data_IF_367327793459
#
_entry.id   IF_367327793459
#
_cell.length_a   1.000
_cell.length_b   1.000
_cell.length_c   1.000
_cell.angle_alpha   90.00
_cell.angle_beta   90.00
_cell.angle_gamma   90.00
#
_symmetry.space_group_name_H-M   'P 1'
#
loop_
_entity.id
_entity.type
_entity.pdbx_description
1 polymer ?
#
# COMPACT_ATOMS: atom_id res chain seq x y z
N UNK A 1 -1.14 9.27 -12.65
CA UNK A 1 0.34 8.92 -13.55
C UNK A 1 1.15 10.22 -13.44
N UNK A 2 1.79 10.87 -12.39
CA UNK A 2 2.52 12.22 -12.14
C UNK A 2 3.53 11.98 -12.52
N UNK A 3 4.10 12.55 -13.38
CA UNK A 3 5.31 13.11 -13.68
C UNK A 3 6.28 13.07 -12.36
N UNK A 4 7.05 12.96 -11.40
CA UNK A 4 7.80 13.04 -10.20
C UNK A 4 9.18 13.91 -10.54
N UNK A 5 9.52 14.43 -11.44
CA UNK A 5 10.91 15.35 -11.29
C UNK A 5 12.29 14.45 -11.06
N UNK A 6 12.20 13.19 -10.70
CA UNK A 6 13.16 12.21 -9.74
C UNK A 6 13.36 11.58 -10.88
N UNK A 7 14.80 12.41 -11.99
CA UNK A 7 15.25 11.70 -13.04
C UNK A 7 16.04 10.76 -12.90
N UNK A 8 16.84 9.55 -13.80
CA UNK A 8 17.67 8.58 -13.42
C UNK A 8 17.37 7.57 -12.75
N UNK A 9 18.38 6.99 -12.50
CA UNK A 9 18.61 5.58 -11.24
C UNK A 9 19.79 6.23 -10.36
N UNK A 10 19.88 5.33 -9.45
CA UNK A 10 20.21 4.98 -8.46
C UNK A 10 21.28 4.28 -8.51
N UNK A 11 22.70 3.99 -8.22
CA UNK A 11 23.90 2.93 -8.28
C UNK A 11 23.69 2.56 -7.05
N UNK A 12 23.28 3.00 -5.84
CA UNK A 12 23.90 2.75 -4.38
C UNK A 12 25.12 3.79 -3.94
N UNK A 13 26.05 3.97 -4.89
CA UNK A 13 27.19 4.94 -4.26
C UNK A 13 26.79 6.19 -3.86
N UNK A 14 25.64 6.83 -3.49
CA UNK A 14 25.03 8.07 -3.38
C UNK A 14 25.47 8.04 -1.93
N UNK A 15 25.94 9.47 -1.45
CA UNK A 15 26.93 10.00 -0.01
C UNK A 15 26.44 10.96 0.21
N UNK A 16 26.28 11.59 1.68
CA UNK A 16 26.07 13.00 2.12
C UNK A 16 25.05 12.72 3.03
N UNK A 17 24.76 14.19 4.10
CA UNK A 17 24.18 14.28 4.49
C UNK A 17 22.66 15.01 4.45
N UNK A 18 21.62 14.45 4.76
CA UNK A 18 20.10 15.35 4.53
C UNK A 18 19.58 15.47 5.76
N UNK A 19 18.76 16.39 5.68
CA UNK A 19 17.60 16.39 6.49
C UNK A 19 15.91 16.38 5.88
N UNK A 20 15.72 15.52 6.04
CA UNK A 20 14.11 15.13 5.62
C UNK A 20 12.62 15.21 6.46
N UNK A 21 11.29 15.69 6.17
CA UNK A 21 10.59 16.43 6.64
C UNK A 21 9.17 15.47 6.47
N UNK A 22 8.87 14.48 7.64
CA UNK A 22 7.75 14.02 6.93
C UNK A 22 6.00 14.16 7.59
N UNK A 23 5.31 14.80 7.14
CA UNK A 23 4.39 15.58 7.18
C UNK A 23 3.15 14.73 7.24
N UNK A 24 2.77 13.76 8.39
CA UNK A 24 1.79 12.79 8.65
C UNK A 24 0.47 14.09 8.98
N UNK A 25 -0.75 13.19 9.39
CA UNK A 25 -1.86 14.06 9.83
C UNK A 25 -1.60 14.35 11.18
N UNK A 26 -0.91 13.58 12.47
CA UNK A 26 -0.76 14.09 13.92
C UNK A 26 0.60 14.75 14.21
N UNK A 27 1.16 13.96 13.45
CA UNK A 27 2.99 14.29 13.90
C UNK A 27 3.92 14.50 12.96
N UNK A 28 4.61 15.65 12.76
CA UNK A 28 5.86 16.17 12.34
C UNK A 28 6.83 15.15 12.31
N UNK A 29 7.53 14.41 11.61
CA UNK A 29 8.87 13.32 11.77
C UNK A 29 9.80 14.00 10.95
N UNK A 30 11.15 14.95 11.65
CA UNK A 30 12.27 15.28 11.58
C UNK A 30 13.21 13.96 11.59
N UNK A 31 14.54 13.89 10.22
CA UNK A 31 14.87 12.67 9.85
C UNK A 31 16.19 13.54 9.38
N UNK A 32 17.19 13.19 10.35
CA UNK A 32 18.30 13.39 9.76
C UNK A 32 19.01 12.03 9.31
N UNK A 33 19.37 12.10 7.96
CA UNK A 33 19.95 10.73 7.17
C UNK A 33 21.02 11.16 6.72
N UNK A 34 21.80 10.33 6.83
CA UNK A 34 23.21 10.31 6.26
C UNK A 34 23.75 9.01 5.62
N UNK A 35 23.51 9.54 4.13
CA UNK A 35 24.51 8.23 2.87
C UNK A 35 25.26 8.00 3.23
N UNK A 36 26.16 6.60 3.02
CA UNK A 36 27.04 6.13 3.22
C UNK A 36 27.64 5.25 2.07
N UNK A 37 26.87 5.43 1.35
CA UNK A 37 27.19 4.46 -0.15
C UNK A 37 27.12 2.89 -0.02
N UNK A 38 26.99 1.91 -0.75
CA UNK A 38 26.92 1.04 -1.09
C UNK A 38 25.48 0.32 -0.87
N UNK A 39 24.60 0.78 -0.47
CA UNK A 39 23.07 1.09 -0.45
C UNK A 39 23.08 1.21 1.30
N UNK A 40 23.89 1.83 2.31
CA UNK A 40 24.02 1.79 3.83
C UNK A 40 23.59 3.41 3.96
N UNK A 41 22.86 3.86 5.20
CA UNK A 41 22.21 4.67 5.77
C UNK A 41 22.53 4.70 6.99
N UNK A 42 22.66 6.01 7.70
CA UNK A 42 22.18 5.92 9.17
C UNK A 42 20.92 7.34 9.03
N UNK A 43 20.36 6.95 10.03
CA UNK A 43 18.78 7.64 9.94
C UNK A 43 18.69 7.98 11.60
N UNK A 44 18.41 9.39 12.15
CA UNK A 44 18.16 9.65 13.40
C UNK A 44 16.64 10.71 13.54
N UNK A 45 15.98 10.44 14.01
CA UNK A 45 14.51 10.65 13.59
C UNK A 45 14.09 11.83 15.38
N UNK A 46 13.28 12.68 15.41
CA UNK A 46 12.16 13.42 16.60
C UNK A 46 10.72 13.56 15.56
N UNK A 47 10.35 13.22 16.74
CA UNK A 47 8.89 13.82 16.13
C UNK A 47 8.10 14.73 17.47
N UNK A 48 7.48 15.33 16.60
CA UNK A 48 6.75 16.56 17.06
C UNK A 48 5.01 16.85 17.03
N UNK A 49 4.24 16.90 17.70
CA UNK A 49 2.98 17.43 17.56
C UNK A 49 3.00 18.42 16.88
N UNK A 50 1.96 18.54 15.92
CA UNK A 50 2.10 19.86 14.95
C UNK A 50 0.39 20.20 15.38
N UNK A 51 0.02 21.22 15.10
CA UNK A 51 -1.36 22.06 15.25
C UNK A 51 -1.71 22.04 13.74
N UNK A 52 -3.06 21.95 13.46
CA UNK A 52 -4.05 22.10 12.69
C UNK A 52 -3.23 23.13 10.97
N UNK A 53 -3.30 24.73 12.68
CA UNK A 53 -2.60 26.01 11.61
C UNK A 53 -1.51 25.69 11.20
N UNK A 54 -0.70 24.68 11.38
CA UNK A 54 0.79 25.03 11.09
C UNK A 54 1.20 23.85 9.84
N UNK A 55 -0.16 23.03 9.69
CA UNK A 55 -0.35 22.20 8.28
C UNK A 55 -0.46 22.27 7.13
N UNK A 56 -1.19 24.04 6.84
CA UNK A 56 -1.05 24.67 6.07
C UNK A 56 0.27 26.25 5.59
N UNK A 57 0.29 25.66 4.79
CA UNK A 57 0.85 27.00 4.10
C UNK A 57 1.59 26.69 2.50
N UNK A 58 2.65 27.68 2.07
CA UNK A 58 3.03 27.32 0.59
C UNK A 58 4.49 26.51 1.05
N UNK A 59 4.23 25.53 -0.16
CA UNK A 59 5.70 24.26 0.58
C UNK A 59 6.77 24.67 0.39
N UNK A 60 7.20 25.01 -0.91
CA UNK A 60 8.38 26.39 -1.03
C UNK A 60 9.20 26.86 -0.22
N UNK A 61 8.51 27.15 0.66
CA UNK A 61 8.90 28.09 1.77
C UNK A 61 9.64 27.16 2.74
N UNK A 62 9.43 26.21 2.76
CA UNK A 62 9.55 24.85 3.93
C UNK A 62 10.89 23.38 3.02
N UNK A 63 10.38 23.25 2.10
CA UNK A 63 10.78 21.86 0.96
C UNK A 63 12.01 22.48 0.20
N UNK A 64 13.44 21.76 0.01
CA UNK A 64 13.64 22.21 -1.53
C UNK A 64 13.05 21.21 -2.29
N UNK A 65 12.61 20.09 -2.20
CA UNK A 65 12.13 18.99 -2.98
C UNK A 65 10.98 18.19 -2.23
N UNK A 66 9.83 18.19 -3.31
CA UNK A 66 8.76 17.67 -1.99
C UNK A 66 8.41 16.32 -2.92
N UNK A 67 8.24 14.98 -2.54
CA UNK A 67 8.16 13.91 -3.05
C UNK A 67 6.82 13.30 -2.44
N UNK A 68 6.27 12.26 -3.15
CA UNK A 68 5.65 11.07 -2.72
C UNK A 68 6.31 9.80 -1.65
N UNK A 69 5.08 9.46 -0.75
CA UNK A 69 6.09 8.33 0.01
C UNK A 69 6.53 6.96 -0.53
N UNK A 70 5.59 6.90 -1.79
CA UNK A 70 5.67 5.51 -2.89
C UNK A 70 7.04 5.75 -3.47
N UNK A 71 7.21 7.12 -3.99
CA UNK A 71 8.00 7.37 -4.92
C UNK A 71 9.44 7.45 -3.78
N UNK A 72 9.12 7.53 -2.87
CA UNK A 72 10.40 7.10 -1.49
C UNK A 72 10.81 6.08 -1.29
N UNK A 73 9.42 4.64 -1.00
CA UNK A 73 9.37 3.53 -1.34
C UNK A 73 10.25 2.85 -2.20
N UNK A 74 10.38 3.15 -3.36
CA UNK A 74 10.69 3.07 -4.58
C UNK A 74 12.29 3.16 -4.59
N UNK A 75 13.02 4.46 -4.33
CA UNK A 75 13.96 5.17 -4.30
C UNK A 75 15.02 4.37 -2.68
N UNK A 76 14.09 4.54 -1.55
CA UNK A 76 14.88 3.48 -0.79
C UNK A 76 15.28 2.58 -0.74
N UNK A 77 14.39 1.39 -1.50
CA UNK A 77 14.55 0.06 -2.40
C UNK A 77 15.82 0.02 -2.92
N UNK A 78 15.63 0.96 -4.09
CA UNK A 78 16.15 1.08 -5.29
C UNK A 78 18.13 1.25 -4.54
N UNK A 79 18.01 1.88 -4.14
CA UNK A 79 19.35 2.02 -3.21
C UNK A 79 20.09 1.15 -2.63
N UNK A 80 19.41 0.21 -2.16
CA UNK A 80 20.13 -1.29 -1.50
C UNK A 80 20.00 -2.22 -3.12
N UNK A 81 18.88 -2.08 -3.45
CA UNK A 81 18.77 -3.29 -4.98
C UNK A 81 18.46 -2.14 -6.63
N UNK A 82 19.66 -1.90 -7.10
CA UNK A 82 19.85 -1.53 -8.04
C UNK A 82 18.64 -1.85 -9.44
N UNK A 83 18.24 -3.01 -8.87
CA UNK A 83 17.21 -3.49 -10.14
C UNK A 83 15.84 -3.76 -9.73
N UNK A 84 15.89 -2.05 -8.60
CA UNK A 84 14.15 -1.71 -8.05
C UNK A 84 13.19 -1.26 -9.65
N UNK A 85 12.82 -1.51 -9.93
CA UNK A 85 11.61 -1.08 -10.82
C UNK A 85 10.31 -0.27 -10.33
N UNK A 86 10.14 -0.77 -9.36
CA UNK A 86 8.34 -0.54 -8.52
C UNK A 86 8.67 -0.47 -6.97
N UNK A 87 7.86 0.95 -6.87
CA UNK A 87 7.50 1.19 -5.18
C UNK A 87 6.07 1.23 -4.84
N UNK A 88 5.76 0.04 -3.79
CA UNK A 88 4.41 0.06 -3.17
C UNK A 88 3.86 0.42 -2.21
N UNK A 89 2.80 0.78 -1.93
CA UNK A 89 2.22 1.68 -0.83
C UNK A 89 1.04 0.71 -0.47
N UNK A 90 1.14 -0.43 0.53
CA UNK A 90 -0.05 -1.29 1.04
C UNK A 90 -0.11 -1.67 2.48
N UNK A 91 -0.68 -0.28 3.10
CA UNK A 91 -0.95 0.03 4.27
C UNK A 91 -2.54 0.80 4.73
N UNK A 92 -2.33 1.82 4.88
CA UNK A 92 -3.55 2.50 5.26
C UNK A 92 -4.26 3.19 4.01
N UNK A 93 -3.91 3.85 2.91
CA UNK A 93 -3.94 3.48 1.76
C UNK A 93 -3.15 2.54 0.81
N UNK A 94 -3.08 3.03 -0.27
CA UNK A 94 -2.47 2.27 -1.43
C UNK A 94 -2.44 3.00 -2.54
N UNK A 95 -0.90 3.02 -3.02
CA UNK A 95 -0.55 3.39 -4.56
C UNK A 95 0.83 2.69 -5.09
N UNK A 96 1.07 3.15 -5.98
CA UNK A 96 1.77 2.27 -6.62
C UNK A 96 3.31 3.72 -7.49
N UNK A 97 4.34 3.16 -7.63
CA UNK A 97 5.27 3.74 -8.49
C UNK A 97 5.88 3.09 -9.33
N UNK A 98 6.64 3.58 -10.04
CA UNK A 98 7.70 3.34 -11.20
C UNK A 98 8.43 3.98 -11.87
N UNK A 99 9.56 3.56 -12.42
CA UNK A 99 10.72 3.74 -13.64
C UNK A 99 10.50 3.91 -14.60
N UNK A 100 9.97 4.58 -15.97
CA UNK A 100 9.54 4.91 -16.75
C UNK A 100 10.41 5.96 -17.64
N UNK A 101 10.69 5.07 -18.88
CA UNK A 101 11.18 5.97 -20.21
C UNK A 101 10.77 7.37 -20.63
N UNK A 102 11.65 9.00 -19.90
CA UNK A 102 10.92 9.92 -20.31
C UNK A 102 10.26 9.82 -22.02
N UNK A 103 11.01 9.33 -23.03
CA UNK A 103 10.09 9.14 -24.28
C UNK A 103 9.08 9.01 -24.10
N UNK A 104 8.25 8.09 -23.36
CA UNK A 104 6.89 7.49 -23.22
C UNK A 104 6.29 8.12 -22.50
N UNK A 105 6.26 9.24 -21.80
CA UNK A 105 5.98 10.45 -20.92
C UNK A 105 5.32 11.40 -22.01
N UNK A 106 4.29 11.01 -22.91
CA UNK A 106 3.87 12.35 -24.20
C UNK A 106 3.30 13.85 -23.46
N UNK A 107 3.25 13.71 -21.80
CA UNK A 107 2.76 14.85 -21.15
C UNK A 107 4.32 15.30 -20.74
N UNK A 108 4.55 14.92 -20.79
CA UNK A 108 6.26 15.40 -20.03
C UNK A 108 6.58 16.85 -20.83
N UNK A 109 7.30 17.68 -20.51
CA UNK A 109 7.87 18.74 -20.85
C UNK A 109 8.84 19.77 -20.82
N UNK A 110 9.51 19.28 -19.35
CA UNK A 110 10.25 19.59 -18.72
C UNK A 110 11.88 19.11 -19.17
N UNK A 111 12.71 19.57 -18.75
CA UNK A 111 14.48 19.55 -19.18
C UNK A 111 14.77 18.21 -18.52
N UNK A 112 15.26 17.02 -19.74
CA UNK A 112 15.26 15.12 -19.05
C UNK A 112 17.06 15.61 -18.34
N UNK A 113 17.86 16.72 -18.22
CA UNK A 113 19.06 16.58 -17.78
C UNK A 113 19.81 15.83 -18.35
N UNK A 114 19.68 15.28 -19.55
CA UNK A 114 20.82 14.04 -20.22
C UNK A 114 20.20 12.70 -19.31
N UNK A 115 19.24 12.36 -19.17
CA UNK A 115 18.39 11.24 -18.47
C UNK A 115 17.68 10.50 -19.22
N UNK A 116 17.22 9.62 -19.33
CA UNK A 116 16.18 9.18 -20.16
C UNK A 116 15.40 8.43 -19.47
N UNK A 117 15.29 8.15 -17.95
CA UNK A 117 14.38 7.66 -17.31
C UNK A 117 13.69 8.67 -15.93
N UNK A 118 12.59 8.52 -15.60
CA UNK A 118 12.34 9.02 -14.38
C UNK A 118 11.11 8.16 -13.41
N UNK A 119 11.29 8.07 -12.69
CA UNK A 119 9.73 7.62 -11.44
C UNK A 119 8.57 8.33 -11.84
N UNK A 120 7.32 7.39 -12.07
CA UNK A 120 6.43 8.34 -12.17
C UNK A 120 5.38 7.47 -11.05
N UNK A 121 4.37 8.47 -10.09
CA UNK A 121 4.02 8.47 -9.08
C UNK A 121 2.24 7.94 -9.58
N UNK A 122 1.85 6.55 -9.87
CA UNK A 122 0.59 5.96 -10.60
C UNK A 122 -0.32 6.96 -9.99
N UNK A 123 -0.48 7.02 -8.48
CA UNK A 123 -2.40 7.27 -7.97
C UNK A 123 -2.76 6.71 -8.05
N UNK A 124 -2.59 5.62 -8.07
CA UNK A 124 -3.60 4.26 -9.22
C UNK A 124 -5.02 3.73 -8.15
N UNK A 125 -5.05 4.43 -6.77
CA UNK A 125 -6.11 4.44 -6.03
C UNK A 125 -7.54 4.74 -7.21
N UNK A 126 -7.57 5.59 -7.71
CA UNK A 126 -8.64 6.49 -8.59
C UNK A 126 -8.77 5.41 -9.76
N UNK A 127 -8.15 4.15 -9.86
CA UNK A 127 -8.48 3.30 -11.15
C UNK A 127 -9.94 2.66 -11.10
N UNK A 128 -10.37 3.25 -12.20
CA UNK A 128 -12.13 2.49 -12.65
C UNK A 128 -13.16 3.30 -11.75
N UNK A 129 -13.00 4.73 -11.48
CA UNK A 129 -13.90 5.69 -10.38
C UNK A 129 -15.45 5.50 -11.59
N UNK A 130 -15.02 4.89 -12.87
CA UNK A 130 -16.11 4.76 -13.92
C UNK A 130 -16.74 3.56 -13.47
N UNK A 131 -16.48 2.80 -12.73
CA UNK A 131 -16.59 1.46 -12.33
C UNK A 131 -17.26 0.44 -13.62
N UNK A 132 -15.92 0.14 -14.69
CA UNK A 132 -16.63 -0.32 -16.01
C UNK A 132 -16.34 -1.49 -15.77
N UNK A 133 -15.19 -1.72 -14.62
CA UNK A 133 -13.92 -3.04 -14.84
C UNK A 133 -14.03 -3.89 -13.48
N UNK A 134 -13.66 -2.97 -11.83
CA UNK A 134 -13.46 -3.74 -10.79
C UNK A 134 -15.38 -4.26 -10.54
N UNK A 135 -14.60 -5.59 -10.11
CA UNK A 135 -16.30 -6.46 -9.41
C UNK A 135 -16.91 -5.44 -8.06
N UNK A 136 -17.63 -4.48 -8.39
CA UNK A 136 -17.54 -4.05 -7.56
C UNK A 136 -19.48 -4.64 -6.72
N UNK A 137 -18.96 -5.03 -5.42
CA UNK A 137 -20.19 -5.66 -4.61
C UNK A 137 -20.86 -4.61 -4.22
N UNK A 138 -22.33 -5.47 -3.52
CA UNK A 138 -23.47 -4.32 -2.62
C UNK A 138 -22.49 -3.75 -1.36
N UNK A 139 -21.22 -4.38 -0.98
CA UNK A 139 -20.75 -3.94 0.83
C UNK A 139 -19.77 -3.25 0.00
N UNK A 140 -19.02 -3.08 -1.06
CA UNK A 140 -17.63 -1.80 -1.53
C UNK A 140 -18.72 -0.63 -2.05
N UNK A 141 -20.47 -0.64 -2.40
CA UNK A 141 -20.90 0.44 -2.55
C UNK A 141 -21.36 0.88 -1.16
N UNK A 142 -21.59 0.14 -0.21
CA UNK A 142 -21.54 0.68 0.77
C UNK A 142 -20.90 1.47 1.69
N UNK A 143 -20.24 1.24 1.62
CA UNK A 143 -18.48 1.82 2.16
C UNK A 143 -18.46 2.92 1.45
N UNK A 144 -18.48 2.87 0.06
CA UNK A 144 -18.16 4.09 -0.86
C UNK A 144 -19.10 5.04 -0.69
N UNK A 145 -20.11 5.15 -0.50
CA UNK A 145 -21.71 5.47 -0.17
C UNK A 145 -21.35 6.72 1.16
N UNK A 146 -20.75 5.72 2.17
CA UNK A 146 -20.70 6.54 3.24
C UNK A 146 -19.25 6.77 4.02
N UNK A 147 -18.11 6.71 2.83
CA UNK A 147 -16.41 7.28 2.73
C UNK A 147 -16.66 8.87 2.72
N UNK A 148 -15.79 9.98 2.69
CA UNK A 148 -15.33 10.84 3.12
C UNK A 148 -15.27 11.63 1.62
N UNK A 149 -15.10 10.60 0.50
CA UNK A 149 -15.40 10.43 -1.14
C UNK A 149 -16.28 9.92 -1.52
N UNK A 150 -16.94 9.93 -1.96
CA UNK A 150 -17.92 8.97 -2.72
C UNK A 150 -17.48 9.32 -4.12
N UNK A 151 -17.39 8.14 -4.75
CA UNK A 151 -17.36 7.71 -6.12
C UNK A 151 -15.79 8.04 -6.39
N UNK A 152 -14.69 8.08 -5.63
CA UNK A 152 -13.39 8.79 -5.58
C UNK A 152 -12.49 7.15 -5.37
N UNK A 153 -11.06 7.20 -5.34
CA UNK A 153 -10.20 6.44 -4.77
C UNK A 153 -11.24 4.79 -5.19
N UNK A 154 -11.93 3.77 -5.74
CA UNK A 154 -12.34 3.18 -5.72
C UNK A 154 -11.78 2.13 -5.87
N UNK A 155 -10.46 1.96 -6.21
CA UNK A 155 -9.46 0.51 -6.10
C UNK A 155 -8.25 0.80 -4.97
N UNK A 156 -8.60 1.72 -4.59
CA UNK A 156 -7.97 2.10 -3.10
C UNK A 156 -9.15 1.47 -2.11
N UNK A 157 -10.01 1.75 -2.11
CA UNK A 157 -11.30 1.24 -1.37
C UNK A 157 -11.42 -0.22 -1.36
N UNK A 158 -10.81 -0.65 -2.21
CA UNK A 158 -11.23 -2.15 -2.24
C UNK A 158 -10.15 -2.70 -2.24
N UNK A 159 -8.78 -2.30 -1.81
CA UNK A 159 -7.24 -3.21 -1.54
C UNK A 159 -6.62 -2.33 -0.13
N UNK A 160 -6.83 -1.26 0.52
CA UNK A 160 -6.50 -0.66 1.29
C UNK A 160 -6.66 -1.18 2.18
N UNK A 161 -5.71 -1.02 3.52
CA UNK A 161 -6.14 -1.66 5.21
C UNK A 161 -7.00 -0.37 5.78
N UNK A 162 -7.25 0.63 5.07
CA UNK A 162 -8.38 1.32 6.23
C UNK A 162 -9.45 1.14 5.82
N UNK A 163 -10.15 0.60 4.29
CA UNK A 163 -11.30 0.03 4.39
C UNK A 163 -11.63 -1.43 4.14
N UNK A 164 -11.12 -2.47 3.80
CA UNK A 164 -10.95 -4.12 4.37
C UNK A 164 -12.02 -4.31 5.57
N UNK A 165 -11.73 -3.56 6.52
CA UNK A 165 -12.27 -4.10 7.89
C UNK A 165 -13.60 -3.64 7.58
N UNK A 166 -14.27 -2.71 7.15
CA UNK A 166 -14.99 -2.10 6.91
C UNK A 166 -16.02 -2.46 5.72
N UNK A 167 -15.49 -3.25 5.08
CA UNK A 167 -16.07 -4.21 3.79
C UNK A 167 -16.53 -5.90 4.49
N UNK A 168 -15.64 -6.21 5.27
CA UNK A 168 -15.61 -7.06 6.37
C UNK A 168 -16.91 -7.07 7.21
N UNK A 169 -16.72 -6.41 7.92
CA UNK A 169 -18.22 -5.55 8.89
C UNK A 169 -19.29 -5.22 7.74
N UNK A 170 -19.46 -5.19 6.79
CA UNK A 170 -20.68 -4.68 6.02
C UNK A 170 -21.59 -6.36 5.35
N UNK A 171 -20.78 -7.41 5.28
CA UNK A 171 -21.07 -8.99 5.04
C UNK A 171 -21.49 -9.26 5.65
N UNK A 172 -20.32 -9.11 7.34
CA UNK A 172 -21.41 -9.65 8.64
C UNK A 172 -22.22 -8.96 9.05
N UNK A 173 -22.88 -8.21 8.66
CA UNK A 173 -24.38 -7.29 9.06
C UNK A 173 -25.45 -8.05 8.33
N UNK A 174 -24.76 -8.13 7.14
CA UNK A 174 -25.92 -8.62 5.95
C UNK A 174 -26.21 -9.80 6.49
N UNK A 175 -25.13 -10.91 7.06
CA UNK A 175 -25.40 -12.43 7.64
C UNK A 175 -26.45 -12.18 8.73
N UNK A 176 -26.08 -11.19 9.60
CA UNK A 176 -26.64 -10.82 11.14
C UNK A 176 -28.03 -10.81 10.71
N UNK A 177 -28.49 -10.17 10.03
CA UNK A 177 -29.74 -9.10 9.15
C UNK A 177 -30.34 -10.70 8.57
N UNK A 178 -29.62 -11.76 8.31
CA UNK A 178 -30.14 -12.99 7.64
C UNK A 178 -30.41 -13.63 8.59
N UNK A 179 -30.34 -13.82 9.59
CA UNK A 179 -30.35 -14.69 11.21
C UNK A 179 -29.12 -15.77 10.79
N UNK A 180 -28.37 -16.06 10.06
CA UNK A 180 -26.95 -16.48 9.81
C UNK A 180 -25.83 -16.76 10.62
N UNK A 181 -25.75 -15.41 10.67
CA UNK A 181 -25.10 -15.58 12.17
C UNK A 181 -25.76 -15.17 13.76
N UNK A 182 -24.93 -15.26 14.63
CA UNK A 182 -25.42 -14.93 16.00
C UNK A 182 -26.82 -15.15 16.47
N UNK A 183 -27.24 -15.52 16.56
CA UNK A 183 -28.85 -15.82 16.35
C UNK A 183 -29.53 -15.87 17.91
N UNK A 184 -28.98 -15.69 19.04
CA UNK A 184 -28.96 -14.83 19.92
C UNK A 184 -28.49 -13.62 20.63
N UNK A 185 -27.36 -13.00 19.52
CA UNK A 185 -26.80 -11.92 20.09
C UNK A 185 -27.80 -10.46 19.06
N UNK A 186 -27.70 -9.65 20.50
CA UNK A 186 -28.37 -8.33 20.30
C UNK A 186 -27.21 -7.39 20.14
N UNK A 187 -25.85 -7.47 19.87
CA UNK A 187 -25.27 -6.55 19.90
C UNK A 187 -24.98 -5.66 18.89
N UNK A 188 -24.90 -4.31 18.96
CA UNK A 188 -24.84 -3.53 18.32
C UNK A 188 -23.42 -2.30 18.17
N UNK A 189 -22.30 -3.39 18.61
CA UNK A 189 -20.72 -3.06 18.33
C UNK A 189 -20.64 -2.33 17.10
N UNK A 190 -21.22 -4.42 16.33
CA UNK A 190 -20.86 -3.86 14.68
C UNK A 190 -22.04 -3.01 13.77
N UNK A 191 -22.52 -3.02 14.31
CA UNK A 191 -23.62 -1.43 13.91
C UNK A 191 -23.42 0.12 13.85
N UNK A 192 -22.06 0.05 14.67
CA UNK A 192 -20.87 1.28 14.44
C UNK A 192 -20.26 1.33 13.25
N UNK A 193 -20.12 1.86 12.10
CA UNK A 193 -19.80 2.13 11.10
C UNK A 193 -18.49 2.30 11.46
N UNK A 194 -17.14 1.53 10.60
CA UNK A 194 -15.80 1.23 11.28
C UNK A 194 -14.89 0.46 12.37
N UNK A 195 -16.23 -0.03 13.00
CA UNK A 195 -15.82 -0.60 14.45
C UNK A 195 -14.97 -1.62 13.94
N UNK A 196 -14.68 -2.39 12.72
CA UNK A 196 -13.83 -3.80 12.77
C UNK A 196 -12.81 -3.07 11.73
N UNK A 197 -11.56 -2.62 12.27
CA UNK A 197 -10.01 -2.69 11.97
C UNK A 197 -9.65 -4.13 10.97
N UNK A 198 -8.87 -3.94 10.08
CA UNK A 198 -7.60 -4.77 9.50
C UNK A 198 -7.17 -5.65 10.65
N UNK A 199 -6.64 -4.74 11.41
CA UNK A 199 -5.97 -5.67 12.77
C UNK A 199 -6.36 -6.59 13.27
N UNK A 200 -7.83 -6.40 13.35
CA UNK A 200 -8.72 -8.31 13.83
C UNK A 200 -8.64 -9.07 12.65
N UNK A 201 -8.60 -8.57 11.39
CA UNK A 201 -8.78 -9.33 10.07
C UNK A 201 -7.19 -10.14 9.85
N UNK A 202 -6.17 -9.40 10.19
CA UNK A 202 -5.00 -9.74 10.43
C UNK A 202 -4.86 -10.76 11.80
N UNK A 203 -5.28 -10.88 12.53
CA UNK A 203 -5.71 -11.89 14.21
C UNK A 203 -6.68 -13.04 13.94
N UNK A 204 -7.24 -12.85 13.01
CA UNK A 204 -8.75 -13.60 12.76
C UNK A 204 -8.00 -14.88 11.82
N UNK A 205 -7.04 -14.30 10.74
CA UNK A 205 -7.01 -14.84 9.12
C UNK A 205 -5.62 -15.57 10.26
N UNK A 206 -4.85 -15.20 11.29
CA UNK A 206 -3.70 -15.59 11.56
C UNK A 206 -4.01 -17.29 12.45
N UNK A 207 -5.52 -16.83 13.20
CA UNK A 207 -5.76 -17.83 13.64
C UNK A 207 -6.16 -19.72 13.64
N UNK A 208 -5.11 -20.27 13.86
CA UNK A 208 -5.20 -21.82 13.31
C UNK A 208 -5.56 -22.71 14.53
N UNK A 209 -5.92 -22.02 15.33
CA UNK A 209 -6.74 -23.24 16.72
C UNK A 209 -7.79 -24.17 15.91
N UNK A 210 -8.11 -25.23 16.88
CA UNK A 210 -9.14 -26.50 16.22
C UNK A 210 -10.57 -25.41 16.48
N UNK A 211 -10.68 -24.74 17.60
CA UNK A 211 -11.33 -24.32 17.67
C UNK A 211 -11.99 -22.78 17.55
N UNK A 212 -10.79 -22.42 17.15
CA UNK A 212 -11.04 -20.54 16.62
C UNK A 212 -10.89 -19.74 17.84
N UNK A 213 -10.30 -20.07 18.86
CA UNK A 213 -9.94 -19.10 19.76
C UNK A 213 -9.97 -17.25 20.16
N UNK A 214 -8.89 -17.37 19.53
CA UNK A 214 -8.20 -16.16 19.13
C UNK A 214 -9.38 -15.30 18.35
N UNK A 215 -10.42 -15.84 17.45
CA UNK A 215 -11.51 -15.16 16.50
C UNK A 215 -12.34 -15.06 17.86
N UNK A 216 -13.11 -16.14 19.04
CA UNK A 216 -13.29 -16.02 19.72
C UNK A 216 -13.24 -14.57 20.54
N UNK A 217 -11.46 -14.53 21.03
CA UNK A 217 -11.43 -13.25 21.71
C UNK A 217 -11.39 -12.19 20.73
N UNK A 218 -11.34 -11.95 19.80
CA UNK A 218 -11.61 -10.94 18.97
C UNK A 218 -13.29 -10.30 18.61
N UNK A 219 -13.95 -11.37 18.31
CA UNK A 219 -15.84 -11.25 18.34
C UNK A 219 -16.15 -10.59 20.04
N UNK A 220 -15.68 -11.18 21.23
CA UNK A 220 -15.92 -10.89 22.29
C UNK A 220 -15.48 -9.73 22.49
N UNK A 221 -14.24 -9.29 22.19
CA UNK A 221 -13.66 -8.18 22.55
C UNK A 221 -14.18 -6.39 21.82
N UNK A 222 -14.45 -6.63 20.40
CA UNK A 222 -14.84 -6.01 19.77
C UNK A 222 -16.41 -6.07 19.15
N UNK A 223 -16.94 -6.80 18.90
CA UNK A 223 -17.66 -6.81 17.95
C UNK A 223 -18.81 -7.31 19.61
N UNK A 224 -18.31 -7.33 21.02
CA UNK A 224 -18.83 -7.44 22.02
C UNK A 224 -19.82 -8.71 21.68
N UNK A 225 -19.75 -9.57 21.10
CA UNK A 225 -20.92 -10.75 20.70
C UNK A 225 -20.23 -11.99 21.64
N UNK A 226 -20.66 -12.19 23.02
CA UNK A 226 -20.54 -12.91 23.73
C UNK A 226 -21.42 -14.66 23.46
N UNK A 227 -20.53 -15.65 23.57
CA UNK A 227 -21.01 -17.13 23.01
C UNK A 227 -20.93 -17.42 21.74
N UNK A 228 -20.43 -16.43 20.73
CA UNK A 228 -19.71 -17.17 19.44
C UNK A 228 -19.72 -18.53 19.49
N UNK A 229 -20.23 -19.22 18.13
CA UNK A 229 -20.38 -20.46 18.60
C UNK A 229 -19.17 -20.78 17.19
N UNK A 230 -18.32 -21.61 17.05
CA UNK A 230 -17.28 -22.48 16.20
C UNK A 230 -18.16 -22.76 14.71
N UNK A 231 -19.39 -22.31 14.61
CA UNK A 231 -19.90 -22.30 13.29
C UNK A 231 -19.75 -20.92 12.92
N UNK A 232 -20.23 -19.79 13.97
CA UNK A 232 -19.73 -18.46 13.57
C UNK A 232 -18.62 -17.58 13.71
N UNK A 233 -17.78 -18.24 14.41
CA UNK A 233 -16.43 -18.05 13.90
C UNK A 233 -15.67 -18.71 13.11
N UNK A 234 -16.56 -19.81 12.21
CA UNK A 234 -15.50 -20.11 10.99
C UNK A 234 -16.10 -19.65 9.72
N UNK A 235 -16.94 -19.05 9.70
CA UNK A 235 -18.12 -17.77 9.35
C UNK A 235 -17.39 -16.88 9.05
N UNK A 236 -17.08 -16.09 9.85
CA UNK A 236 -16.09 -15.17 10.24
C UNK A 236 -14.86 -14.89 9.67
N UNK A 237 -14.29 -16.10 9.84
CA UNK A 237 -13.35 -16.38 9.30
C UNK A 237 -12.68 -16.28 7.73
N UNK A 238 -14.20 -17.10 7.35
CA UNK A 238 -14.23 -17.41 5.65
C UNK A 238 -14.46 -15.76 5.09
N UNK A 239 -14.97 -14.68 6.07
CA UNK A 239 -15.38 -13.76 4.82
C UNK A 239 -14.13 -12.91 5.33
N UNK A 240 -13.18 -12.92 6.20
CA UNK A 240 -11.93 -12.07 6.68
C UNK A 240 -11.23 -12.82 5.46
N UNK A 241 -11.06 -14.14 5.14
CA UNK A 241 -9.87 -14.52 4.02
C UNK A 241 -10.46 -13.87 2.73
N UNK A 242 -12.15 -13.87 2.34
CA UNK A 242 -12.47 -13.80 0.85
C UNK A 242 -12.24 -12.53 0.99
N UNK A 243 -12.26 -11.36 1.96
CA UNK A 243 -11.83 -9.77 1.44
C UNK A 243 -10.56 -9.49 1.40
N UNK A 244 -9.50 -10.42 2.83
CA UNK A 244 -8.00 -10.19 2.42
C UNK A 244 -7.45 -10.83 0.84
N UNK A 245 -7.70 -12.07 -0.01
CA UNK A 245 -7.50 -12.64 -0.57
C UNK A 245 -8.22 -11.42 -2.17
N UNK A 246 -9.03 -11.02 -1.99
CA UNK A 246 -9.64 -10.03 -3.10
C UNK A 246 -8.72 -8.98 -3.40
N UNK A 247 -8.58 -8.34 -1.97
CA UNK A 247 -7.56 -7.29 -1.77
C UNK A 247 -5.87 -7.41 -2.49
N UNK A 248 -5.32 -8.76 -2.03
CA UNK A 248 -4.55 -9.44 -2.58
C UNK A 248 -4.15 -9.78 -4.02
N UNK A 249 -5.84 -10.17 -4.60
CA UNK A 249 -5.41 -10.88 -6.09
C UNK A 249 -6.03 -9.45 -6.67
N UNK A 250 -6.66 -8.17 -6.45
CA UNK A 250 -6.44 -6.91 -6.94
C UNK A 250 -5.59 -6.32 -7.35
N UNK A 251 -4.95 -6.46 -5.84
CA UNK A 251 -3.13 -5.49 -5.92
C UNK A 251 -2.09 -6.43 -6.99
N UNK A 252 -2.62 -7.84 -7.01
CA UNK A 252 -1.38 -8.50 -8.10
C UNK A 252 -1.91 -8.24 -9.73
N UNK A 253 -3.38 -7.51 -10.02
CA UNK A 253 -3.76 -6.93 -11.52
C UNK A 253 -2.80 -5.85 -11.60
N UNK A 254 -2.89 -4.87 -10.37
CA UNK A 254 -2.11 -3.66 -10.46
C UNK A 254 -0.88 -4.14 -10.53
N UNK A 255 0.26 -4.40 -10.28
CA UNK A 255 1.21 -5.07 -10.80
C UNK A 255 1.30 -5.94 -11.65
N UNK A 256 0.65 -6.77 -11.83
CA UNK A 256 0.56 -7.09 -13.47
C UNK A 256 0.89 -6.64 -14.82
N UNK A 257 -0.12 -5.12 -14.38
CA UNK A 257 -0.38 -4.16 -15.44
C UNK A 257 1.29 -3.46 -15.46
N UNK A 258 1.61 -2.77 -14.37
CA UNK A 258 3.28 -2.47 -14.43
C UNK A 258 4.00 -3.43 -15.08
N UNK A 259 3.92 -4.40 -14.47
CA UNK A 259 5.32 -5.54 -15.27
C UNK A 259 4.76 -6.19 -16.45
N UNK A 260 3.76 -5.82 -17.04
CA UNK A 260 3.88 -6.03 -18.69
C UNK A 260 4.21 -4.89 -19.04
N UNK A 261 3.42 -3.44 -18.55
CA UNK A 261 4.25 -1.91 -19.27
C UNK A 261 5.60 -2.32 -19.45
N UNK A 262 6.55 -2.07 -18.28
CA UNK A 262 7.63 -2.47 -18.25
C UNK A 262 8.33 -3.25 -19.33
N UNK A 263 7.59 -4.50 -19.82
CA UNK A 263 7.92 -5.63 -20.91
C UNK A 263 8.69 -6.72 -20.27
N UNK A 264 8.76 -6.93 -18.49
CA UNK A 264 8.77 -8.07 -18.11
C UNK A 264 8.48 -9.41 -19.18
N UNK A 265 9.60 -10.00 -19.26
CA UNK A 265 9.66 -10.87 -20.37
C UNK A 265 10.72 -12.37 -20.28
N UNK A 266 10.66 -13.19 -20.17
CA UNK A 266 12.22 -14.19 -20.70
C UNK A 266 13.07 -13.70 -21.46
N UNK A 267 12.51 -13.07 -22.54
CA UNK A 267 13.54 -12.46 -23.74
C UNK A 267 13.58 -11.47 -23.80
N UNK A 268 12.82 -10.12 -23.04
CA UNK A 268 12.66 -8.62 -22.81
C UNK A 268 13.70 -8.45 -22.39
N UNK A 269 14.22 -7.01 -22.22
CA UNK A 269 15.34 -6.41 -21.63
C UNK A 269 14.94 -6.41 -20.46
N UNK A 270 14.13 -6.51 -19.52
CA UNK A 270 13.76 -6.70 -18.49
C UNK A 270 13.49 -8.33 -17.96
N UNK A 271 14.33 -9.00 -17.38
CA UNK A 271 14.54 -10.36 -16.61
C UNK A 271 14.02 -10.22 -15.46
N UNK A 272 14.62 -9.65 -14.61
CA UNK A 272 14.12 -9.10 -12.99
C UNK A 272 14.07 -8.30 -12.65
N UNK A 273 13.07 -7.59 -11.71
CA UNK A 273 12.43 -7.08 -11.25
C UNK A 273 12.20 -7.23 -9.92
N UNK A 274 13.51 -6.26 -8.99
CA UNK A 274 12.86 -5.59 -7.45
C UNK A 274 11.78 -4.98 -7.08
N UNK A 275 10.81 -5.29 -6.38
CA UNK A 275 9.99 -4.44 -5.66
C UNK A 275 9.46 -3.76 -4.68
N UNK A 276 10.32 -2.56 -4.30
CA UNK A 276 9.84 -2.49 -2.44
C UNK A 276 8.46 -2.22 -2.18
N UNK A 277 8.16 -2.27 -1.00
CA UNK A 277 6.95 -2.49 -0.41
C UNK A 277 7.20 -1.77 1.07
N UNK A 278 6.10 -0.77 1.18
CA UNK A 278 6.04 -0.12 2.44
C UNK A 278 4.35 0.00 2.59
N UNK A 279 3.94 -0.04 4.17
CA UNK A 279 3.14 -0.36 4.23
C UNK A 279 2.62 -1.91 5.33
N UNK A 280 1.34 -0.86 6.55
CA UNK A 280 0.81 -1.66 7.35
C UNK A 280 0.45 -3.07 6.77
N UNK A 281 -0.43 -3.36 5.84
CA UNK A 281 -0.85 -4.58 5.15
C UNK A 281 -0.16 -5.15 4.78
N UNK A 282 0.90 -5.04 4.00
CA UNK A 282 2.25 -5.85 3.57
C UNK A 282 2.95 -6.29 4.81
N UNK A 283 3.03 -5.77 5.77
CA UNK A 283 4.15 -6.26 6.72
C UNK A 283 3.02 -7.39 7.92
N UNK A 284 1.84 -6.86 8.05
CA UNK A 284 1.33 -7.42 9.23
C UNK A 284 0.20 -8.54 8.93
N UNK A 285 -0.32 -8.38 7.70
CA UNK A 285 -1.94 -8.97 7.42
C UNK A 285 -1.29 -10.47 6.92
N UNK A 286 -1.35 -11.49 7.38
CA UNK A 286 -0.67 -13.01 7.05
C UNK A 286 -1.06 -13.61 5.86
N UNK A 287 0.22 -13.80 5.57
CA UNK A 287 0.11 -14.34 3.72
C UNK A 287 -0.57 -13.91 2.66
N UNK A 288 -0.26 -12.12 3.04
CA UNK A 288 -0.14 -11.02 2.15
C UNK A 288 0.55 -11.12 0.73
N UNK A 289 1.63 -11.17 0.94
CA UNK A 289 2.78 -11.54 -0.35
C UNK A 289 2.72 -12.36 -0.69
N UNK A 290 1.74 -13.92 -0.61
CA UNK A 290 2.13 -15.42 -0.79
C UNK A 290 0.93 -14.61 -1.68
N UNK A 291 -0.02 -14.43 -1.65
CA UNK A 291 -1.47 -14.21 -2.39
C UNK A 291 -1.08 -13.19 -3.28
N UNK A 292 -0.41 -12.24 -3.30
CA UNK A 292 -0.38 -11.24 -4.24
C UNK A 292 0.54 -11.67 -5.27
N UNK A 293 1.71 -12.66 -5.02
CA UNK A 293 2.51 -13.41 -6.26
C UNK A 293 1.78 -14.99 -6.40
N UNK A 294 0.51 -15.44 -5.82
CA UNK A 294 -0.34 -15.97 -6.30
C UNK A 294 -0.78 -16.37 -7.72
N UNK A 295 -1.70 -14.38 -7.03
CA UNK A 295 -2.39 -14.12 -8.17
C UNK A 295 -1.42 -13.45 -9.63
N UNK A 296 -0.33 -13.20 -9.37
CA UNK A 296 0.67 -12.54 -10.14
C UNK A 296 0.74 -14.32 -11.09
N UNK A 297 1.46 -15.28 -10.62
CA UNK A 297 1.44 -16.39 -11.08
C UNK A 297 0.53 -17.05 -12.12
N UNK A 298 -0.69 -16.47 -11.35
CA UNK A 298 -2.18 -16.80 -12.26
C UNK A 298 -2.18 -15.99 -13.60
N UNK A 299 -1.88 -14.93 -13.49
CA UNK A 299 -2.02 -13.43 -14.49
C UNK A 299 -0.90 -13.74 -15.35
N UNK A 300 0.49 -14.16 -14.91
CA UNK A 300 1.35 -14.06 -15.83
C UNK A 300 2.22 -15.41 -15.78
N UNK A 301 1.85 -15.95 -15.49
CA UNK A 301 2.34 -17.43 -15.18
C UNK A 301 3.42 -17.96 -14.45
N UNK A 302 3.66 -19.30 -13.72
CA UNK A 302 4.42 -19.53 -12.83
C UNK A 302 5.91 -19.16 -12.77
N UNK A 303 6.66 -18.55 -13.61
CA UNK A 303 7.54 -18.00 -14.27
C UNK A 303 7.56 -16.94 -13.87
N UNK A 304 6.65 -15.99 -13.05
CA UNK A 304 6.91 -14.47 -12.93
C UNK A 304 7.69 -14.72 -11.02
N UNK A 305 6.94 -16.01 -10.58
CA UNK A 305 8.25 -16.39 -9.02
C UNK A 305 9.56 -15.91 -9.32
N UNK A 306 10.45 -16.46 -10.59
CA UNK A 306 11.92 -16.50 -10.18
C UNK A 306 12.12 -14.85 -10.68
N UNK A 307 11.72 -14.36 -11.60
CA UNK A 307 11.79 -12.78 -12.11
C UNK A 307 11.10 -11.71 -11.28
N UNK A 308 10.48 -11.76 -10.20
CA UNK A 308 9.89 -10.82 -9.58
C UNK A 308 10.56 -10.77 -8.06
N UNK A 309 11.26 -10.28 -7.62
CA UNK A 309 11.48 -10.20 -5.62
C UNK A 309 11.07 -8.96 -5.22
N UNK A 310 9.75 -9.33 -3.85
CA UNK A 310 9.00 -8.43 -3.44
C UNK A 310 10.14 -8.36 -2.07
N UNK A 311 10.60 -6.92 -1.53
CA UNK A 311 11.25 -7.02 -0.76
C UNK A 311 10.05 -5.61 0.33
N UNK A 312 10.37 -6.24 2.01
CA UNK A 312 10.24 -4.86 2.74
C UNK A 312 11.13 -3.34 2.20
N UNK A 313 10.81 -2.38 1.85
CA UNK A 313 11.44 -1.00 1.94
C UNK A 313 11.23 0.11 3.20
N UNK A 314 12.30 -0.12 3.82
CA UNK A 314 12.49 0.65 5.18
C UNK A 314 12.81 2.29 5.30
N UNK A 315 11.58 2.58 5.83
CA UNK A 315 11.60 4.51 6.13
C UNK A 315 11.71 4.81 4.43
N UNK A 316 10.89 4.56 3.65
CA UNK A 316 10.83 5.01 2.09
C UNK A 316 10.62 6.45 2.45
N UNK A 317 9.92 7.21 3.61
CA UNK A 317 9.39 9.10 3.17
C UNK A 317 10.20 9.50 3.61
N UNK A 318 11.42 9.04 4.26
CA UNK A 318 12.55 9.64 5.26
C UNK A 318 14.12 9.47 4.12
N UNK A 319 13.87 7.92 3.94
CA UNK A 319 15.11 7.70 3.41
C UNK A 319 14.84 8.43 1.56
N UNK A 320 14.00 7.92 1.06
CA UNK A 320 13.83 7.78 -0.21
C UNK A 320 13.47 9.25 -0.23
N UNK A 321 13.39 10.14 0.41
CA UNK A 321 13.34 11.99 0.42
C UNK A 321 14.46 12.33 0.38
N UNK A 322 15.88 11.71 0.83
CA UNK A 322 17.10 12.24 0.88
C UNK A 322 17.76 11.62 -0.60
N UNK A 323 16.88 10.73 -0.69
CA UNK A 323 17.44 9.98 -2.23
C UNK A 323 16.88 10.94 -3.15
N UNK A 324 15.95 11.11 -3.22
CA UNK A 324 15.30 12.34 -3.83
C UNK A 324 16.17 13.72 -4.19
N UNK A 325 16.47 14.20 -3.00
CA UNK A 325 16.91 15.56 -2.43
C UNK A 325 18.34 15.25 -3.61
N UNK A 326 18.82 14.15 -3.31
CA UNK A 326 20.21 13.58 -4.26
C UNK A 326 20.44 13.72 -5.48
N UNK A 327 19.26 12.80 -6.32
CA UNK A 327 19.27 13.10 -7.58
C UNK A 327 18.69 14.93 -8.35
N UNK A 328 17.88 15.47 -7.46
CA UNK A 328 17.40 16.91 -7.73
C UNK A 328 18.33 18.11 -7.61
N UNK A 329 19.65 17.55 -6.81
CA UNK A 329 20.68 18.80 -6.38
C UNK A 329 22.25 18.04 -7.01
N UNK A 330 22.08 16.93 -7.67
CA UNK A 330 23.36 16.91 -8.93
C UNK A 330 23.24 17.95 -10.14
N UNK A 331 23.59 18.67 -10.04
CA UNK A 331 23.34 20.19 -11.11
C UNK A 331 25.24 20.41 -11.11
#
# INVERSE_FOLDING_TARGET
>A
MVPTYVVGRLDGSETGSYLTLDVGGTFLRVVFVELLGQGKFNARHKKYRIDEGLKVGEATLLFAALINDTVGTLLAHAYQHTDTFIGLGLGTGSNGAYLEQIDRITKWRGDRQGRTEMVINMEFGAFDNERTILPFTKYDRILDQASLNPGEQLFEKMIAGMYLGEIARNILLDLKELQLLFQHDSSWALDTMWSFDTAYMSAIEADATLELENTGRVLETIAQVSGSTLVDRQIVKTVVQLVGQRAARLSSMALAGILCHLGLSSTGPIKHVAIGVDGSLYQFYPGFEKDIMDGLSDILGSKVRSQVNMGPSFDGSSVGAALAAVMAGSK
#
